data_IF_735963961425
#
_entry.id   IF_735963961425
#
_cell.length_a   1.000
_cell.length_b   1.000
_cell.length_c   1.000
_cell.angle_alpha   90.00
_cell.angle_beta   90.00
_cell.angle_gamma   90.00
#
_symmetry.space_group_name_H-M   'P 1'
#
loop_
_entity.id
_entity.type
_entity.pdbx_description
1 polymer ?
#
# COMPACT_ATOMS: atom_id res chain seq x y z
N UNK A 1 2.55 23.62 37.89
CA UNK A 1 1.81 23.02 36.77
C UNK A 1 1.66 23.57 35.74
N UNK A 2 2.68 24.35 34.37
CA UNK A 2 1.94 24.53 33.44
C UNK A 2 0.99 23.69 32.43
N UNK A 3 -0.12 24.48 32.17
CA UNK A 3 -1.22 23.87 31.73
C UNK A 3 -0.66 24.01 29.93
N UNK A 4 -0.46 23.23 28.98
CA UNK A 4 0.04 23.48 27.75
C UNK A 4 -0.96 23.34 26.57
N UNK A 5 -1.42 23.66 25.27
CA UNK A 5 -2.16 22.99 24.39
C UNK A 5 -1.61 22.48 23.53
N UNK A 6 -2.01 21.33 22.97
CA UNK A 6 -1.40 20.86 21.80
C UNK A 6 -2.28 19.91 21.32
N UNK A 7 -1.84 20.52 19.45
CA UNK A 7 -2.73 20.20 18.49
C UNK A 7 -4.35 20.37 19.07
N UNK A 8 -4.87 21.24 19.79
CA UNK A 8 -5.77 21.24 20.64
C UNK A 8 -6.37 20.55 21.76
N UNK A 9 -5.40 19.60 22.04
CA UNK A 9 -5.84 19.04 23.25
C UNK A 9 -4.70 19.65 24.57
N UNK A 10 -5.65 19.90 25.80
CA UNK A 10 -4.66 20.18 26.85
C UNK A 10 -4.15 19.40 27.55
N UNK A 11 -2.98 19.66 28.10
CA UNK A 11 -2.12 18.58 28.78
C UNK A 11 -0.91 19.34 30.11
N UNK A 12 -1.27 18.49 31.44
CA UNK A 12 -0.38 18.88 32.00
C UNK A 12 1.30 18.70 32.24
N UNK A 13 2.14 19.18 32.02
CA UNK A 13 3.57 18.79 32.07
C UNK A 13 4.71 19.43 33.47
N UNK A 14 5.17 18.47 33.61
CA UNK A 14 5.99 18.65 34.50
C UNK A 14 7.29 18.94 34.27
N UNK A 15 8.15 20.36 33.95
CA UNK A 15 8.80 20.72 33.74
C UNK A 15 10.05 20.08 34.27
N UNK A 16 10.23 19.31 35.87
CA UNK A 16 10.97 19.28 36.22
C UNK A 16 11.47 17.41 36.18
N UNK A 17 10.54 16.67 35.96
CA UNK A 17 10.61 15.35 35.26
C UNK A 17 10.19 15.18 34.29
N UNK A 18 9.75 15.96 33.33
CA UNK A 18 9.44 15.79 31.66
C UNK A 18 7.83 14.68 31.71
N UNK A 19 7.13 14.91 32.45
CA UNK A 19 6.19 13.96 32.81
C UNK A 19 5.10 14.48 32.15
N UNK A 20 4.03 14.03 31.49
CA UNK A 20 3.08 14.46 30.76
C UNK A 20 1.88 13.80 31.43
N UNK A 21 0.89 14.56 31.67
CA UNK A 21 -0.86 13.84 32.60
C UNK A 21 -1.44 14.53 31.30
N UNK A 22 -2.91 13.32 30.97
CA UNK A 22 -3.70 13.90 30.17
C UNK A 22 -5.01 12.78 30.85
N UNK A 23 -6.08 13.78 31.16
CA UNK A 23 -7.09 13.18 31.16
C UNK A 23 -8.03 12.14 30.67
N UNK A 24 -8.88 11.01 30.47
CA UNK A 24 -9.66 10.05 29.89
C UNK A 24 -10.27 10.56 28.54
N UNK A 25 -10.07 11.84 28.62
CA UNK A 25 -10.71 12.09 27.58
C UNK A 25 -10.39 13.07 26.19
N UNK A 26 -9.22 13.39 26.92
CA UNK A 26 -7.90 14.12 25.88
C UNK A 26 -7.29 12.89 25.45
N UNK A 27 -7.16 12.15 26.43
CA UNK A 27 -6.37 10.58 25.11
C UNK A 27 -7.06 9.99 24.14
N UNK A 28 -8.14 9.77 24.46
CA UNK A 28 -9.16 9.09 23.39
C UNK A 28 -9.19 10.56 22.33
N UNK A 29 -9.20 11.36 22.15
CA UNK A 29 -9.04 12.49 21.18
C UNK A 29 -7.77 12.98 20.23
N UNK A 30 -6.46 11.93 21.35
CA UNK A 30 -5.12 12.12 20.59
C UNK A 30 -5.28 11.14 19.85
N UNK A 31 -5.38 10.03 20.30
CA UNK A 31 -5.56 8.43 19.54
C UNK A 31 -6.72 8.50 18.25
N UNK A 32 -7.72 8.93 18.31
CA UNK A 32 -8.54 9.15 16.92
C UNK A 32 -7.39 9.84 15.91
N UNK A 33 -6.83 11.33 16.41
CA UNK A 33 -6.12 11.85 15.78
C UNK A 33 -4.81 11.39 14.98
N UNK A 34 -4.27 10.42 16.44
CA UNK A 34 -3.31 9.58 15.53
C UNK A 34 -3.27 8.77 14.86
N UNK A 35 -4.66 7.95 14.83
CA UNK A 35 -5.14 6.69 13.78
C UNK A 35 -5.46 7.41 12.54
N UNK A 36 -5.95 8.69 12.65
CA UNK A 36 -6.24 9.70 11.14
C UNK A 36 -5.43 10.08 10.36
N UNK A 37 -3.74 10.30 11.46
CA UNK A 37 -2.46 10.85 10.64
C UNK A 37 -2.11 9.62 9.98
N UNK A 38 -1.82 8.22 10.52
CA UNK A 38 -1.18 7.35 10.64
C UNK A 38 -1.81 6.48 9.22
N UNK A 39 -3.50 6.71 9.21
CA UNK A 39 -4.09 6.25 7.90
C UNK A 39 -3.61 7.26 6.74
N UNK A 40 -3.92 8.39 6.97
CA UNK A 40 -3.49 9.60 5.97
C UNK A 40 -1.92 9.16 5.03
N UNK A 41 -1.40 9.40 5.99
CA UNK A 41 0.26 8.65 5.70
C UNK A 41 0.70 7.35 4.77
N UNK A 42 -0.31 6.44 5.76
CA UNK A 42 -0.44 5.02 4.82
C UNK A 42 -0.88 5.03 3.28
N UNK A 43 -1.64 5.83 3.10
CA UNK A 43 -3.15 5.86 2.25
C UNK A 43 -1.69 6.72 0.85
N UNK A 44 -1.10 8.00 1.82
CA UNK A 44 -0.13 8.71 0.71
C UNK A 44 1.10 7.91 0.26
N UNK A 45 1.87 6.84 1.47
CA UNK A 45 2.76 5.75 0.68
C UNK A 45 1.87 4.98 -0.07
N UNK A 46 0.97 4.38 -0.16
CA UNK A 46 0.68 3.45 -1.06
C UNK A 46 0.05 4.24 -2.33
N UNK A 47 0.05 4.95 -2.22
CA UNK A 47 -0.51 6.41 -3.88
C UNK A 47 1.20 6.32 -4.49
N UNK A 48 1.97 6.75 -3.91
CA UNK A 48 3.42 7.04 -3.91
C UNK A 48 3.67 5.92 -4.97
N UNK A 49 3.57 4.52 -4.16
CA UNK A 49 4.23 3.54 -5.16
C UNK A 49 3.48 2.73 -6.02
N UNK A 50 2.24 3.17 -5.99
CA UNK A 50 1.18 2.76 -7.90
C UNK A 50 1.88 3.94 -8.51
N UNK A 51 2.05 4.94 -7.92
CA UNK A 51 2.74 6.04 -9.35
C UNK A 51 4.15 5.75 -9.97
N UNK A 52 5.06 5.02 -8.60
CA UNK A 52 5.98 4.39 -9.30
C UNK A 52 5.99 3.28 -9.96
N UNK A 53 5.01 2.48 -10.26
CA UNK A 53 4.90 1.45 -10.82
C UNK A 53 5.41 1.72 -12.32
N UNK A 54 6.71 1.50 -12.80
CA UNK A 54 6.64 1.06 -14.19
C UNK A 54 5.47 0.85 -15.10
N UNK A 55 4.90 1.91 -16.07
CA UNK A 55 4.16 1.34 -16.71
C UNK A 55 4.83 0.32 -17.82
N UNK A 56 4.36 -1.13 -17.55
CA UNK A 56 4.87 -2.54 -18.16
C UNK A 56 4.30 -2.06 -19.68
N UNK A 57 5.38 -1.73 -20.56
CA UNK A 57 4.95 -1.47 -22.15
C UNK A 57 4.47 -2.92 -22.61
N UNK A 58 2.90 -3.00 -22.39
CA UNK A 58 2.93 -4.07 -23.41
C UNK A 58 3.65 -4.15 -24.64
N UNK A 59 4.36 -4.76 -24.85
CA UNK A 59 5.46 -5.28 -26.50
C UNK A 59 3.96 -5.51 -27.60
N UNK A 60 3.35 -4.82 -28.00
CA UNK A 60 2.40 -4.84 -29.18
C UNK A 60 3.40 -5.55 -30.21
N UNK A 61 3.71 -6.85 -30.28
CA UNK A 61 4.76 -7.41 -31.09
C UNK A 61 3.23 -7.68 -32.02
N UNK A 62 3.48 -6.51 -33.19
CA UNK A 62 2.69 -6.73 -34.55
C UNK A 62 3.33 -8.09 -35.28
N UNK A 63 2.57 -9.63 -34.79
CA UNK A 63 2.71 -10.31 -35.52
C UNK A 63 1.81 -10.06 -36.73
N UNK A 64 2.09 -9.05 -37.78
CA UNK A 64 1.86 -9.18 -38.83
C UNK A 64 2.76 -10.73 -39.82
N UNK A 65 2.53 -12.30 -40.27
CA UNK A 65 2.76 -12.48 -41.09
C UNK A 65 2.66 -14.07 -40.32
N UNK A 66 0.91 -14.67 -41.11
CA UNK A 66 0.65 -16.09 -41.47
C UNK A 66 -0.93 -16.18 -42.08
N UNK A 67 -1.02 -15.01 -43.40
CA UNK A 67 -1.97 -15.57 -44.30
C UNK A 67 -1.49 -17.05 -44.57
N UNK A 68 -1.47 -17.75 -44.20
CA UNK A 68 -1.27 -18.80 -44.81
C UNK A 68 -1.53 -20.20 -43.64
N UNK A 69 -2.56 -20.98 -43.55
CA UNK A 69 -3.11 -22.18 -43.74
C UNK A 69 -4.17 -22.64 -43.44
N UNK A 70 -5.50 -22.98 -43.91
CA UNK A 70 -6.68 -23.13 -43.88
C UNK A 70 -6.32 -24.84 -43.40
N UNK A 71 -6.57 -25.69 -42.28
CA UNK A 71 -6.80 -26.58 -41.92
C UNK A 71 -5.97 -27.17 -40.49
N UNK A 72 -6.46 -27.43 -39.38
CA UNK A 72 -6.12 -27.65 -38.11
C UNK A 72 -6.83 -27.83 -36.89
N UNK A 73 -7.43 -28.97 -36.62
CA UNK A 73 -7.83 -29.13 -34.99
C UNK A 73 -7.53 -28.33 -33.97
N UNK A 74 -8.25 -28.30 -33.13
CA UNK A 74 -8.64 -28.44 -31.58
C UNK A 74 -7.79 -29.11 -31.11
N UNK A 75 -7.39 -28.37 -29.86
CA UNK A 75 -6.95 -29.37 -28.78
C UNK A 75 -5.89 -29.10 -27.89
N UNK A 76 -5.92 -27.75 -27.36
CA UNK A 76 -4.64 -27.25 -25.94
C UNK A 76 -5.44 -26.32 -25.29
N UNK A 77 -6.12 -26.20 -24.54
CA UNK A 77 -7.17 -25.45 -23.78
C UNK A 77 -5.42 -25.53 -23.05
N UNK A 78 -4.69 -24.26 -22.87
CA UNK A 78 -3.60 -23.96 -21.91
C UNK A 78 -4.46 -23.71 -20.99
N UNK A 79 -4.40 -24.46 -19.82
CA UNK A 79 -4.66 -24.03 -18.34
C UNK A 79 -4.05 -23.39 -17.87
N UNK A 80 -4.26 -22.00 -17.52
CA UNK A 80 -3.55 -20.48 -17.39
C UNK A 80 -2.72 -21.16 -15.91
N UNK A 81 -1.64 -21.25 -15.84
CA UNK A 81 -0.68 -21.86 -15.01
C UNK A 81 -1.00 -20.77 -14.01
N UNK A 82 -1.63 -20.43 -12.59
CA UNK A 82 -0.77 -19.58 -12.10
C UNK A 82 0.35 -19.62 -11.35
N UNK A 83 0.74 -18.76 -11.11
CA UNK A 83 2.20 -18.24 -10.20
C UNK A 83 3.08 -18.78 -10.13
N UNK A 84 2.96 -20.20 -9.73
CA UNK A 84 4.00 -21.05 -8.55
C UNK A 84 4.61 -22.25 -9.60
N UNK A 85 4.43 -22.21 -11.49
CA UNK A 85 4.76 -23.23 -11.79
C UNK A 85 5.97 -22.27 -11.93
N UNK A 86 6.96 -21.98 -12.37
CA UNK A 86 8.04 -21.67 -12.46
C UNK A 86 9.08 -21.67 -10.96
N UNK A 87 8.71 -22.01 -9.71
CA UNK A 87 9.47 -21.66 -8.79
C UNK A 87 10.06 -22.97 -8.22
N UNK A 88 9.60 -23.99 -8.82
CA UNK A 88 9.89 -25.67 -8.95
C UNK A 88 10.97 -26.27 -9.95
N UNK A 89 11.13 -25.56 -10.68
CA UNK A 89 12.21 -26.26 -12.06
C UNK A 89 13.86 -25.67 -11.78
N UNK A 90 14.43 -25.79 -10.74
CA UNK A 90 15.85 -25.98 -10.90
C UNK A 90 16.39 -26.68 -9.32
N UNK A 91 16.94 -27.65 -9.73
CA UNK A 91 17.64 -28.40 -8.96
C UNK A 91 17.44 -28.71 -7.12
#
# INVERSE_FOLDING_TARGET
>A
MLMSVREGIEIDYCPQCRGVWLDRGELDQLIRRAEQAAKAERDARRKREREQRPLRHEDYRHDDHRYSDSRGRREYAHRKKSFLGDLFDFD
#
